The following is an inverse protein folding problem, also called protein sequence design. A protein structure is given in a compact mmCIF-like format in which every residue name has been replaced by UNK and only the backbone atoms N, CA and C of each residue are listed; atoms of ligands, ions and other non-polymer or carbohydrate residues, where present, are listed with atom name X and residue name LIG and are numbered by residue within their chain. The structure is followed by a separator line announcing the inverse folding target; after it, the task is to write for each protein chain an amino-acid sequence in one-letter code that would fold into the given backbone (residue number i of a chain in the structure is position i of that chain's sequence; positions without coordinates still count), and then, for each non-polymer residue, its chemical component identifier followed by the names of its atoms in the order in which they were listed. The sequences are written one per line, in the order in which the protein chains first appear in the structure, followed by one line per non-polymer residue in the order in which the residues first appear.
data_IF_722800052472
#
_entry.id   IF_722800052472
#
_cell.length_a   1.000
_cell.length_b   1.000
_cell.length_c   1.000
_cell.angle_alpha   90.00
_cell.angle_beta   90.00
_cell.angle_gamma   90.00
#
_symmetry.space_group_name_H-M   'P 1'
#
loop_
_entity.id
_entity.type
_entity.pdbx_description
1 polymer ?
#
# COMPACT_ATOMS: atom_id res chain seq x y z
N UNK A 1 3.77 -38.78 -2.42
CA UNK A 1 5.09 -39.02 -1.85
C UNK A 1 5.40 -37.98 -0.95
N UNK A 2 5.79 -38.18 0.11
CA UNK A 2 6.63 -38.82 1.47
C UNK A 2 7.25 -37.45 2.04
N UNK A 3 7.05 -37.52 2.98
CA UNK A 3 7.80 -37.25 4.32
C UNK A 3 7.08 -37.47 5.33
N UNK A 4 7.56 -38.80 5.48
CA UNK A 4 8.21 -39.69 6.78
C UNK A 4 9.66 -39.47 6.86
N UNK A 5 9.86 -38.77 8.38
CA UNK A 5 11.24 -39.06 8.90
C UNK A 5 10.80 -39.65 10.02
N UNK A 6 11.47 -41.15 10.18
CA UNK A 6 12.11 -41.64 11.60
C UNK A 6 11.60 -41.85 12.68
N UNK A 7 10.02 -43.13 12.62
CA UNK A 7 10.39 -44.09 13.75
C UNK A 7 11.94 -44.50 14.53
N UNK A 8 12.53 -43.86 15.43
CA UNK A 8 13.35 -44.70 16.36
C UNK A 8 12.63 -44.84 17.69
N UNK A 9 12.69 -46.27 18.02
CA UNK A 9 12.02 -46.72 19.31
C UNK A 9 13.46 -46.36 20.18
N UNK A 10 13.27 -45.76 21.17
CA UNK A 10 14.09 -45.42 22.12
C UNK A 10 13.31 -44.35 23.40
N UNK A 11 13.05 -45.01 24.24
CA UNK A 11 13.06 -44.96 25.52
C UNK A 11 12.17 -43.59 26.13
N UNK A 12 10.58 -44.05 27.03
CA UNK A 12 9.98 -43.56 28.10
C UNK A 12 10.33 -41.82 28.00
N UNK A 13 10.99 -41.24 27.75
CA UNK A 13 11.60 -39.90 27.91
C UNK A 13 10.27 -39.11 28.90
N UNK A 14 10.06 -38.97 29.49
CA UNK A 14 9.11 -38.44 30.48
C UNK A 14 8.49 -37.08 29.39
N UNK A 15 7.32 -37.03 28.54
CA UNK A 15 6.93 -36.51 27.99
C UNK A 15 6.70 -35.27 28.64
N UNK A 16 7.52 -33.89 28.59
CA UNK A 16 7.56 -32.74 28.88
C UNK A 16 6.04 -32.12 29.42
N UNK A 17 5.76 -31.87 30.28
CA UNK A 17 4.07 -31.28 30.79
C UNK A 17 3.55 -30.54 30.12
N UNK A 18 4.66 -29.32 29.08
CA UNK A 18 4.22 -28.86 27.83
C UNK A 18 3.72 -29.49 26.75
N UNK A 19 4.34 -30.90 26.10
CA UNK A 19 3.98 -31.49 25.19
C UNK A 19 2.76 -32.22 25.68
N UNK A 20 2.68 -32.79 26.47
CA UNK A 20 1.11 -33.24 26.95
C UNK A 20 0.43 -32.88 27.17
N UNK A 21 0.45 -31.32 27.77
CA UNK A 21 -0.74 -30.46 27.46
C UNK A 21 -1.40 -29.91 26.35
N UNK A 22 -0.16 -29.93 25.54
CA UNK A 22 -0.49 -29.70 24.44
C UNK A 22 -0.84 -30.62 23.50
N UNK A 23 -1.03 -31.79 23.52
CA UNK A 23 -1.31 -33.29 23.07
C UNK A 23 -2.76 -33.50 23.13
N UNK A 24 -2.90 -32.68 24.93
CA UNK A 24 -4.11 -33.06 25.14
C UNK A 24 -5.35 -31.86 24.70
N UNK A 25 -4.86 -30.62 24.88
CA UNK A 25 -5.36 -29.64 23.72
C UNK A 25 -6.17 -29.94 22.46
N UNK A 26 -4.72 -30.39 21.34
CA UNK A 26 -5.12 -30.77 20.20
C UNK A 26 -6.58 -32.16 20.08
N UNK A 27 -5.83 -33.20 20.87
CA UNK A 27 -7.35 -34.05 20.93
C UNK A 27 -8.73 -33.36 21.08
N UNK A 28 -8.58 -32.93 22.31
CA UNK A 28 -9.99 -31.76 22.86
C UNK A 28 -10.48 -31.29 21.66
N UNK A 29 -9.84 -30.49 20.91
CA UNK A 29 -10.34 -29.58 19.42
C UNK A 29 -10.69 -30.43 18.50
N UNK A 30 -10.00 -31.54 18.34
CA UNK A 30 -10.10 -32.36 16.94
C UNK A 30 -11.57 -33.29 17.26
N UNK A 31 -11.63 -33.76 18.66
CA UNK A 31 -12.72 -34.06 18.94
C UNK A 31 -14.32 -32.81 19.36
N UNK A 32 -13.72 -31.76 18.82
CA UNK A 32 -15.17 -30.99 19.01
C UNK A 32 -15.91 -30.78 17.98
N UNK A 33 -17.42 -30.41 18.12
CA UNK A 33 -18.18 -30.07 17.43
C UNK A 33 -18.63 -29.06 17.18
N UNK A 34 -19.10 -27.96 16.10
CA UNK A 34 -19.61 -26.50 16.38
C UNK A 34 -20.13 -26.09 16.72
N UNK A 35 -21.40 -26.88 17.49
CA UNK A 35 -21.66 -26.09 18.84
C UNK A 35 -21.18 -26.50 20.36
N UNK A 36 -19.58 -27.14 20.31
CA UNK A 36 -19.21 -27.52 21.37
C UNK A 36 -18.19 -26.79 21.87
N UNK A 37 -17.58 -25.69 20.20
CA UNK A 37 -16.40 -24.88 20.21
C UNK A 37 -16.50 -23.83 20.97
N UNK A 38 -17.73 -23.07 21.11
CA UNK A 38 -17.42 -21.93 22.32
C UNK A 38 -16.94 -22.44 23.90
N UNK A 39 -18.04 -23.47 24.04
CA UNK A 39 -18.04 -23.82 25.36
C UNK A 39 -16.44 -24.27 25.94
N UNK A 40 -15.27 -24.79 24.33
CA UNK A 40 -14.12 -24.69 24.68
C UNK A 40 -13.07 -23.97 24.47
N UNK A 41 -13.67 -23.40 23.97
CA UNK A 41 -12.94 -21.73 23.98
C UNK A 41 -13.24 -20.77 24.64
N UNK A 42 -14.47 -20.81 25.72
CA UNK A 42 -14.04 -19.92 26.63
C UNK A 42 -13.20 -20.45 27.85
N UNK A 43 -12.66 -21.36 28.47
CA UNK A 43 -12.21 -21.53 29.35
C UNK A 43 -10.68 -20.63 28.59
N UNK A 44 -10.04 -21.22 27.79
CA UNK A 44 -9.17 -20.57 26.88
C UNK A 44 -9.29 -19.20 26.92
N UNK A 45 -10.04 -18.48 26.31
CA UNK A 45 -10.04 -17.07 27.10
C UNK A 45 -9.87 -16.49 28.35
N UNK A 46 -10.64 -17.22 29.63
CA UNK A 46 -10.51 -16.82 30.22
C UNK A 46 -8.92 -17.36 31.16
N UNK A 47 -8.66 -18.14 31.35
CA UNK A 47 -6.95 -18.39 31.20
C UNK A 47 -6.34 -17.76 30.50
N UNK A 48 -6.22 -16.76 29.32
CA UNK A 48 -5.24 -15.49 29.12
C UNK A 48 -5.95 -14.71 29.66
N UNK A 49 -6.57 -14.10 30.15
CA UNK A 49 -7.50 -12.73 31.12
C UNK A 49 -6.62 -13.19 32.34
N UNK A 50 -6.76 -14.18 33.12
CA UNK A 50 -6.66 -14.90 34.43
C UNK A 50 -4.64 -14.59 34.75
N UNK A 51 -4.41 -14.58 33.50
CA UNK A 51 -2.53 -15.32 33.37
C UNK A 51 -1.79 -13.95 32.43
N UNK A 52 -2.70 -13.17 32.32
CA UNK A 52 -1.94 -11.93 31.26
C UNK A 52 -1.95 -12.63 30.46
N UNK A 53 -1.69 -13.52 29.61
CA UNK A 53 -1.20 -14.19 28.24
C UNK A 53 -1.23 -12.73 27.06
N UNK A 54 -2.23 -12.00 27.13
CA UNK A 54 -2.35 -10.94 25.82
C UNK A 54 -1.15 -10.07 25.93
N UNK A 55 -0.66 -9.78 26.94
CA UNK A 55 0.30 -8.96 27.39
C UNK A 55 1.56 -9.11 26.32
N UNK A 56 1.68 -7.90 25.51
CA UNK A 56 2.93 -7.87 24.74
C UNK A 56 3.91 -8.51 25.38
N UNK A 57 5.20 -9.27 24.51
CA UNK A 57 4.77 -9.81 23.18
C UNK A 57 3.56 -11.25 23.62
N UNK A 58 2.60 -11.69 22.95
CA UNK A 58 1.66 -12.68 23.51
C UNK A 58 1.87 -13.94 22.62
N UNK A 59 2.72 -14.21 22.66
CA UNK A 59 3.82 -15.67 21.96
C UNK A 59 2.58 -16.77 22.69
N UNK A 60 2.63 -16.81 23.92
CA UNK A 60 1.55 -17.96 24.55
C UNK A 60 0.53 -17.69 23.56
N UNK A 61 -0.13 -16.83 23.63
CA UNK A 61 -2.07 -16.85 23.49
C UNK A 61 -1.73 -17.16 21.52
N UNK A 62 -0.78 -17.11 21.06
CA UNK A 62 -0.13 -16.92 19.25
C UNK A 62 -0.15 -18.31 19.43
N UNK A 63 0.52 -19.26 20.10
CA UNK A 63 1.06 -20.29 19.78
C UNK A 63 -0.31 -21.62 19.81
N UNK A 64 -1.19 -21.06 21.01
CA UNK A 64 -2.23 -21.63 21.75
C UNK A 64 -3.10 -21.89 20.48
N UNK A 65 -3.58 -20.49 20.07
CA UNK A 65 -4.49 -20.45 18.79
C UNK A 65 -4.18 -20.82 17.46
N UNK A 66 -2.76 -21.28 17.31
CA UNK A 66 -2.46 -21.79 16.11
C UNK A 66 -2.64 -23.44 16.15
N UNK A 67 -2.49 -24.02 17.73
CA UNK A 67 -2.64 -25.38 17.97
C UNK A 67 -4.44 -25.58 17.65
N UNK A 68 -5.01 -24.71 18.48
CA UNK A 68 -6.34 -24.57 17.91
C UNK A 68 -6.66 -25.00 16.51
N UNK A 69 -6.70 -24.02 15.79
CA UNK A 69 -6.96 -23.84 14.68
C UNK A 69 -6.20 -25.14 13.30
N UNK A 70 -4.67 -25.65 13.71
CA UNK A 70 -4.38 -26.87 13.08
C UNK A 70 -5.28 -28.36 13.87
N UNK A 71 -5.77 -28.25 14.51
CA UNK A 71 -6.64 -29.30 15.55
C UNK A 71 -8.14 -29.14 15.05
N UNK A 72 -8.43 -28.47 14.30
CA UNK A 72 -10.24 -28.30 14.14
C UNK A 72 -10.54 -28.28 12.63
N UNK A 73 -11.70 -28.47 12.54
CA UNK A 73 -12.00 -28.90 10.66
C UNK A 73 -11.51 -27.66 9.92
N UNK A 74 -11.66 -27.06 8.82
CA UNK A 74 -10.87 -26.31 8.44
C UNK A 74 -12.00 -24.94 8.28
N UNK A 75 -13.11 -25.68 7.92
CA UNK A 75 -14.76 -24.89 7.72
C UNK A 75 -15.06 -24.34 9.40
N UNK A 76 -14.68 -24.94 10.43
CA UNK A 76 -14.75 -24.45 11.62
C UNK A 76 -13.97 -22.95 11.92
N UNK A 77 -12.75 -22.66 11.43
CA UNK A 77 -11.89 -22.02 11.52
C UNK A 77 -12.70 -20.31 11.47
N UNK A 78 -13.60 -20.10 11.04
CA UNK A 78 -13.90 -19.03 10.85
C UNK A 78 -14.96 -18.27 12.22
N UNK A 79 -15.33 -19.55 12.98
CA UNK A 79 -15.94 -19.56 14.60
C UNK A 79 -14.94 -18.95 15.18
N UNK A 80 -13.77 -19.53 15.17
CA UNK A 80 -12.63 -19.68 15.92
C UNK A 80 -12.27 -17.86 15.94
N UNK A 81 -11.98 -17.56 14.82
CA UNK A 81 -11.71 -16.29 14.49
C UNK A 81 -12.52 -15.06 15.16
N UNK A 82 -14.03 -15.29 14.16
CA UNK A 82 -15.25 -14.63 14.85
C UNK A 82 -15.22 -14.23 16.45
N UNK A 83 -15.28 -15.45 17.25
CA UNK A 83 -15.06 -15.30 18.24
C UNK A 83 -14.09 -14.47 19.13
N UNK A 84 -13.15 -14.49 18.71
CA UNK A 84 -11.86 -13.95 18.99
C UNK A 84 -12.48 -12.43 18.90
N UNK A 85 -12.78 -11.81 17.03
CA UNK A 85 -13.47 -10.47 17.42
C UNK A 85 -14.34 -10.24 18.18
N UNK A 86 -15.15 -10.78 18.64
CA UNK A 86 -16.44 -10.68 19.70
C UNK A 86 -15.78 -10.48 20.85
N UNK A 87 -14.71 -11.57 21.27
CA UNK A 87 -14.18 -11.15 22.94
C UNK A 87 -13.70 -9.75 22.49
N UNK A 88 -12.60 -8.81 21.41
CA UNK A 88 -11.68 -7.86 21.49
C UNK A 88 -13.20 -6.67 20.92
N UNK A 89 -14.69 -6.76 20.32
CA UNK A 89 -15.40 -5.74 20.47
C UNK A 89 -15.93 -5.67 21.86
N UNK A 90 -16.00 -6.67 23.13
CA UNK A 90 -16.38 -6.54 24.13
C UNK A 90 -15.40 -5.50 24.95
N UNK A 91 -13.84 -5.74 24.69
CA UNK A 91 -12.50 -5.53 25.15
C UNK A 91 -12.69 -3.88 24.49
N UNK A 92 -13.17 -3.62 23.82
CA UNK A 92 -12.92 -2.20 23.08
C UNK A 92 -12.40 -0.88 24.14
N UNK A 93 -13.11 -0.78 25.25
CA UNK A 93 -12.60 0.37 26.14
C UNK A 93 -11.88 -0.17 27.28
N UNK A 94 -10.72 -1.28 27.19
CA UNK A 94 -10.45 -2.19 27.97
C UNK A 94 -8.85 -1.74 28.01
N UNK A 95 -8.22 -2.43 28.64
CA UNK A 95 -6.44 -2.56 29.04
C UNK A 95 -5.69 -2.24 27.57
N UNK A 96 -5.25 -1.23 26.92
CA UNK A 96 -4.50 -1.31 25.64
C UNK A 96 -3.70 -2.09 25.21
N UNK A 97 -2.97 -2.54 26.34
CA UNK A 97 -1.91 -3.81 26.17
C UNK A 97 -2.40 -5.05 25.41
N UNK A 98 -3.95 -5.27 26.57
CA UNK A 98 -4.61 -6.58 26.45
C UNK A 98 -5.17 -6.59 24.48
N UNK A 99 -5.73 -5.22 23.97
CA UNK A 99 -6.39 -4.88 22.91
C UNK A 99 -4.92 -5.31 22.12
N UNK A 100 -3.93 -4.59 22.32
CA UNK A 100 -2.99 -4.73 20.68
C UNK A 100 -2.34 -6.15 21.34
N UNK A 101 -2.55 -7.18 21.87
CA UNK A 101 -2.36 -8.39 22.13
C UNK A 101 -3.54 -9.34 21.35
N UNK A 102 -4.33 -8.89 21.67
CA UNK A 102 -5.45 -10.10 21.07
C UNK A 102 -5.42 -9.09 19.35
N UNK A 103 -5.56 -8.01 19.09
CA UNK A 103 -4.75 -7.96 17.52
C UNK A 103 -3.71 -8.66 16.91
N UNK A 104 -2.61 -8.93 17.55
CA UNK A 104 -1.84 -9.24 16.95
C UNK A 104 -1.81 -10.86 17.18
N UNK A 105 -2.60 -11.69 17.86
CA UNK A 105 -2.93 -12.72 17.70
C UNK A 105 -3.89 -13.27 16.43
N UNK A 106 -5.26 -12.30 16.12
CA UNK A 106 -5.98 -11.80 15.19
C UNK A 106 -4.74 -12.47 13.69
N UNK A 107 -4.19 -11.35 13.79
CA UNK A 107 -3.01 -10.99 12.47
C UNK A 107 -2.02 -12.48 12.36
N UNK A 108 -1.89 -13.21 13.38
CA UNK A 108 -1.14 -14.43 13.24
C UNK A 108 -2.17 -15.35 12.71
N UNK A 109 -3.21 -15.34 13.08
CA UNK A 109 -3.79 -16.40 13.01
C UNK A 109 -4.55 -16.73 11.60
N UNK A 110 -5.03 -15.43 11.17
CA UNK A 110 -6.00 -15.24 10.05
C UNK A 110 -5.34 -15.76 8.88
N UNK A 111 -4.25 -15.71 8.49
CA UNK A 111 -3.78 -16.29 7.12
C UNK A 111 -3.74 -17.73 7.24
N UNK A 112 -3.91 -18.37 8.48
CA UNK A 112 -3.86 -20.01 8.38
C UNK A 112 -5.50 -20.34 8.11
N UNK A 113 -6.28 -19.75 7.96
CA UNK A 113 -7.82 -19.52 7.86
C UNK A 113 -8.69 -19.28 6.29
N UNK A 114 -7.65 -18.41 5.86
CA UNK A 114 -7.99 -17.48 4.73
C UNK A 114 -8.16 -18.76 3.66
N UNK A 115 -7.98 -19.88 3.38
CA UNK A 115 -8.50 -21.10 2.39
C UNK A 115 -9.77 -21.58 2.46
N UNK A 116 -10.32 -21.34 3.42
CA UNK A 116 -11.52 -22.41 3.76
C UNK A 116 -12.78 -21.72 4.13
N UNK A 117 -12.93 -19.90 3.93
CA UNK A 117 -13.82 -19.27 4.75
C UNK A 117 -14.65 -18.91 3.69
N UNK A 118 -14.18 -18.69 2.66
CA UNK A 118 -15.39 -18.12 1.34
C UNK A 118 -15.70 -17.45 1.35
N UNK A 119 -17.33 -17.63 1.47
CA UNK A 119 -18.51 -16.37 1.80
C UNK A 119 -18.70 -15.70 2.83
N UNK A 120 -17.75 -16.08 4.09
CA UNK A 120 -18.10 -15.62 5.63
C UNK A 120 -16.90 -14.82 5.65
N UNK A 121 -15.86 -14.52 4.37
CA UNK A 121 -14.23 -13.83 4.70
C UNK A 121 -15.22 -12.03 4.85
N UNK A 122 -16.13 -11.67 3.91
CA UNK A 122 -16.41 -10.45 4.12
C UNK A 122 -16.96 -9.74 5.29
N UNK A 123 -17.41 -11.33 6.12
CA UNK A 123 -18.03 -10.48 7.04
C UNK A 123 -16.64 -10.38 8.36
N UNK A 124 -15.53 -11.09 8.37
CA UNK A 124 -14.27 -11.02 9.07
C UNK A 124 -14.05 -9.64 8.90
N UNK A 125 -13.58 -9.21 7.55
CA UNK A 125 -13.38 -8.14 7.24
C UNK A 125 -14.03 -7.09 7.35
N UNK A 126 -15.40 -7.08 7.25
CA UNK A 126 -16.26 -5.84 8.00
C UNK A 126 -16.04 -5.32 9.45
N UNK A 127 -15.84 -7.04 10.37
CA UNK A 127 -15.96 -6.80 11.56
C UNK A 127 -14.68 -6.36 11.69
N UNK A 128 -13.43 -6.54 11.36
CA UNK A 128 -12.37 -5.96 11.31
C UNK A 128 -12.31 -4.36 10.97
N UNK A 129 -13.06 -4.00 9.82
CA UNK A 129 -13.02 -3.05 9.46
C UNK A 129 -13.73 -1.65 10.55
N UNK A 130 -14.89 -2.51 11.17
CA UNK A 130 -15.74 -1.70 12.19
C UNK A 130 -14.97 -2.04 13.54
N UNK A 131 -13.58 -2.48 13.89
CA UNK A 131 -13.06 -2.47 15.36
C UNK A 131 -11.87 -1.17 14.95
N UNK A 132 -11.53 -0.97 13.54
CA UNK A 132 -10.74 -0.24 13.16
C UNK A 132 -11.64 1.62 13.13
N UNK A 133 -12.99 1.48 13.23
CA UNK A 133 -13.52 2.71 12.96
C UNK A 133 -13.86 2.98 14.58
N UNK A 134 -13.95 1.79 14.92
CA UNK A 134 -14.22 2.35 16.65
C UNK A 134 -13.04 2.48 17.36
N UNK A 135 -12.03 1.95 17.57
CA UNK A 135 -10.71 2.19 17.79
C UNK A 135 -10.21 4.08 16.84
N UNK A 136 -10.59 4.31 15.67
CA UNK A 136 -10.33 5.94 15.22
C UNK A 136 -11.51 6.62 16.68
N UNK A 137 -12.28 6.52 16.33
CA UNK A 137 -13.36 7.34 17.34
C UNK A 137 -13.18 6.84 18.80
N UNK A 138 -12.67 6.47 19.26
CA UNK A 138 -12.09 5.92 20.63
C UNK A 138 -10.56 6.57 21.12
N UNK A 139 -9.92 6.82 19.58
CA UNK A 139 -8.69 7.76 20.22
C UNK A 139 -8.96 8.82 20.03
N UNK A 140 -10.05 9.62 19.58
CA UNK A 140 -10.61 11.29 19.28
C UNK A 140 -11.57 11.23 20.90
N UNK A 141 -11.74 10.13 21.62
CA UNK A 141 -12.28 10.67 23.00
C UNK A 141 -11.19 11.14 24.00
N UNK A 142 -12.03 11.74 24.95
CA UNK A 142 -11.48 12.28 26.15
C UNK A 142 -10.62 10.93 26.72
N UNK A 143 -11.10 9.50 26.73
CA UNK A 143 -11.44 8.35 27.60
C UNK A 143 -9.78 7.57 26.49
N UNK A 144 -8.95 8.02 25.72
CA UNK A 144 -7.97 7.46 25.63
C UNK A 144 -6.92 8.35 26.08
N UNK A 145 -6.10 7.39 27.15
CA UNK A 145 -5.11 7.98 28.26
C UNK A 145 -3.69 7.76 26.88
N UNK A 146 -3.68 6.92 26.23
CA UNK A 146 -1.86 6.63 25.50
C UNK A 146 -2.28 5.92 24.13
N UNK A 147 -2.17 6.95 23.25
CA UNK A 147 -2.59 7.52 21.98
C UNK A 147 -1.16 6.75 21.35
N UNK A 148 -0.13 6.42 21.57
CA UNK A 148 0.75 5.16 21.10
C UNK A 148 0.44 4.35 21.22
N UNK A 149 0.08 3.47 21.72
CA UNK A 149 -0.44 1.98 22.35
C UNK A 149 -2.03 1.99 21.04
N UNK A 150 -2.81 3.01 20.92
CA UNK A 150 -3.89 2.96 20.31
C UNK A 150 -3.21 2.80 18.72
N UNK A 151 -2.07 4.03 18.28
CA UNK A 151 -2.02 3.66 17.13
C UNK A 151 -1.28 2.10 16.98
N UNK A 152 -0.23 1.84 17.88
CA UNK A 152 -0.19 0.63 17.61
C UNK A 152 -1.25 -0.71 16.96
N UNK A 153 -1.98 -0.67 18.07
CA UNK A 153 -3.25 -0.94 17.68
C UNK A 153 -3.80 -0.90 16.22
N UNK A 154 -3.89 -0.18 16.13
CA UNK A 154 -4.61 0.03 14.67
C UNK A 154 -3.84 -0.09 13.12
N UNK A 155 -2.21 -0.20 13.74
CA UNK A 155 -1.41 -0.91 12.31
C UNK A 155 -1.33 -2.01 12.79
N UNK A 156 -1.46 -2.76 14.03
CA UNK A 156 -1.62 -3.69 14.08
C UNK A 156 -2.32 -4.52 13.19
N UNK A 157 -3.78 -3.83 13.21
CA UNK A 157 -5.53 -3.93 12.61
C UNK A 157 -5.35 -4.30 10.66
N UNK A 158 -4.64 -3.24 10.53
CA UNK A 158 -4.13 -2.91 9.03
C UNK A 158 -3.45 -3.84 8.66
N UNK A 159 -2.24 -3.98 9.42
CA UNK A 159 -1.19 -5.40 8.98
C UNK A 159 -2.30 -6.53 8.81
N UNK A 160 -2.99 -6.91 10.15
CA UNK A 160 -3.42 -8.42 9.80
C UNK A 160 -4.67 -8.28 8.59
N UNK A 161 -5.13 -6.88 8.67
CA UNK A 161 -6.22 -7.02 6.96
C UNK A 161 -5.71 -7.38 6.25
N UNK A 162 -4.13 -6.80 5.42
CA UNK A 162 -3.04 -6.78 4.92
C UNK A 162 -2.65 -8.36 4.64
N UNK A 163 -2.22 -9.27 5.54
CA UNK A 163 -2.06 -10.60 5.68
C UNK A 163 -3.32 -11.41 5.15
N UNK A 164 -4.47 -10.83 5.90
CA UNK A 164 -5.21 -11.55 5.67
C UNK A 164 -6.16 -11.80 4.03
N UNK A 165 -5.43 -10.37 3.17
CA UNK A 165 -5.90 -10.50 2.30
C UNK A 165 -4.78 -11.00 0.98
N UNK A 166 -3.83 -11.24 1.29
CA UNK A 166 -2.94 -11.88 0.69
C UNK A 166 -3.02 -13.20 0.22
N UNK A 167 -3.61 -14.27 1.39
CA UNK A 167 -4.75 -15.69 1.45
C UNK A 167 -5.23 -15.67 0.58
N UNK A 168 -6.12 -14.64 0.35
CA UNK A 168 -7.13 -14.68 -0.34
C UNK A 168 -6.78 -14.79 -1.93
N UNK A 169 -7.83 -15.44 -2.70
CA UNK A 169 -7.81 -15.35 -4.08
C UNK A 169 -7.92 -13.66 -4.90
N UNK A 170 -7.84 -13.71 -6.15
CA UNK A 170 -7.52 -12.09 -6.20
C UNK A 170 -8.81 -11.67 -6.55
N UNK A 171 -10.13 -12.47 -6.96
CA UNK A 171 -11.41 -11.86 -7.34
C UNK A 171 -11.56 -11.41 -6.05
N UNK A 172 -11.72 -12.18 -4.79
CA UNK A 172 -12.02 -12.03 -3.46
C UNK A 172 -11.19 -10.49 -3.16
N UNK A 173 -9.99 -10.36 -3.15
CA UNK A 173 -9.22 -9.04 -3.11
C UNK A 173 -9.52 -7.61 -3.87
N UNK A 174 -10.20 -7.73 -4.77
CA UNK A 174 -10.90 -6.75 -6.04
C UNK A 174 -12.37 -6.49 -4.78
N UNK A 175 -12.92 -7.64 -4.85
CA UNK A 175 -14.33 -7.34 -3.51
C UNK A 175 -14.29 -6.22 -2.46
N UNK A 176 -13.14 -7.00 -1.57
CA UNK A 176 -12.39 -6.13 -0.35
C UNK A 176 -12.40 -4.85 -0.82
N UNK A 177 -11.01 -4.41 -1.77
CA UNK A 177 -10.98 -3.21 -2.10
C UNK A 177 -12.20 -2.42 -2.09
N UNK A 178 -12.63 -2.92 -2.93
CA UNK A 178 -14.31 -2.24 -3.53
C UNK A 178 -14.99 -1.85 -2.41
N UNK A 179 -15.10 -2.98 -1.52
CA UNK A 179 -15.93 -2.67 -0.62
C UNK A 179 -15.05 -1.78 0.93
N UNK A 180 -13.92 -1.57 0.54
CA UNK A 180 -13.35 -0.38 1.54
C UNK A 180 -13.00 0.51 1.07
N UNK A 181 -12.94 1.24 -0.31
CA UNK A 181 -13.28 2.05 -0.91
C UNK A 181 -14.67 2.66 -0.81
N UNK A 182 -15.68 1.85 -1.06
CA UNK A 182 -16.83 2.33 -0.72
C UNK A 182 -17.23 2.82 0.81
N UNK A 183 -16.52 2.04 1.22
CA UNK A 183 -16.54 2.06 3.18
C UNK A 183 -15.09 3.87 3.53
N UNK A 184 -15.14 4.31 2.24
CA UNK A 184 -14.16 5.60 2.72
C UNK A 184 -15.20 6.83 3.03
N UNK A 185 -15.07 7.71 4.00
CA UNK A 185 -15.71 8.95 3.95
C UNK A 185 -15.49 10.30 3.00
N UNK A 186 -16.65 10.42 2.29
CA UNK A 186 -16.35 11.61 1.77
C UNK A 186 -16.34 13.05 2.48
N UNK A 187 -15.24 13.25 2.91
CA UNK A 187 -14.85 14.90 4.10
C UNK A 187 -15.30 16.10 3.43
N UNK A 188 -15.02 16.05 2.05
CA UNK A 188 -15.27 17.08 1.44
C UNK A 188 -17.22 17.74 1.65
N UNK A 189 -17.91 16.96 1.31
CA UNK A 189 -19.66 16.39 1.37
C UNK A 189 -20.09 16.57 2.78
N UNK A 190 -19.00 16.79 3.86
CA UNK A 190 -19.51 16.47 5.42
C UNK A 190 -19.73 18.27 5.79
N UNK A 191 -21.40 18.23 6.29
CA UNK A 191 -21.75 20.08 6.41
C UNK A 191 -21.70 20.32 7.78
N UNK A 192 -21.26 19.10 8.78
CA UNK A 192 -21.55 19.26 10.22
C UNK A 192 -20.07 19.99 11.00
N UNK A 193 -20.21 20.00 11.88
CA UNK A 193 -19.41 20.70 13.32
C UNK A 193 -18.14 20.31 13.26
N UNK A 194 -16.85 21.22 13.26
CA UNK A 194 -15.30 20.91 13.06
C UNK A 194 -15.08 19.51 13.85
N UNK A 195 -15.89 18.98 14.47
CA UNK A 195 -14.99 17.63 15.29
C UNK A 195 -15.15 16.37 14.86
N UNK A 196 -16.67 16.80 14.12
CA UNK A 196 -16.70 15.39 13.32
C UNK A 196 -16.29 15.33 11.86
N UNK A 197 -16.13 16.38 11.59
CA UNK A 197 -14.78 16.89 10.50
C UNK A 197 -13.33 16.00 10.57
N UNK A 198 -12.99 16.33 11.83
CA UNK A 198 -11.55 15.74 12.38
C UNK A 198 -11.70 14.12 12.15
N UNK A 199 -12.60 13.75 13.16
CA UNK A 199 -12.93 12.06 13.28
C UNK A 199 -13.11 11.51 11.43
N UNK A 200 -13.87 11.77 10.83
CA UNK A 200 -14.13 11.35 9.45
C UNK A 200 -12.97 11.54 8.32
N UNK A 201 -11.77 12.91 8.95
CA UNK A 201 -10.54 13.06 8.15
C UNK A 201 -9.73 12.18 8.41
N UNK A 202 -9.55 11.45 9.96
CA UNK A 202 -8.89 10.66 10.48
C UNK A 202 -9.66 9.24 10.08
N UNK A 203 -10.67 9.28 10.02
CA UNK A 203 -11.41 7.85 9.12
C UNK A 203 -10.95 7.66 8.32
N UNK A 204 -10.95 8.39 7.16
CA UNK A 204 -10.69 8.46 5.83
C UNK A 204 -9.20 8.06 5.62
N UNK A 205 -8.43 8.48 6.36
CA UNK A 205 -6.67 8.33 6.41
C UNK A 205 -6.55 6.95 6.94
N UNK A 206 -6.64 6.63 7.77
CA UNK A 206 -6.99 5.33 8.40
C UNK A 206 -7.21 4.15 7.06
N UNK A 207 -8.67 4.19 6.78
CA UNK A 207 -9.39 3.74 5.59
C UNK A 207 -8.41 3.74 4.08
N UNK A 208 -8.05 4.29 3.88
CA UNK A 208 -6.90 4.68 2.39
C UNK A 208 -5.74 3.83 2.94
N UNK A 209 -5.29 3.89 4.03
CA UNK A 209 -4.12 2.84 4.41
C UNK A 209 -4.34 1.54 4.47
N UNK A 210 -5.19 1.17 4.76
CA UNK A 210 -6.00 0.01 5.00
C UNK A 210 -6.16 -0.82 3.30
N UNK A 211 -6.49 0.13 2.48
CA UNK A 211 -6.51 0.19 0.99
C UNK A 211 -5.19 -0.03 0.13
N UNK A 212 -4.58 0.64 0.41
CA UNK A 212 -2.83 0.56 0.20
C UNK A 212 -2.71 -0.75 0.69
N UNK A 213 -2.43 -1.02 1.90
CA UNK A 213 -1.83 -2.64 2.52
C UNK A 213 -3.05 -3.78 1.91
N UNK A 214 -3.82 -3.51 1.41
CA UNK A 214 -4.82 -4.97 0.75
C UNK A 214 -3.97 -4.98 -0.61
N UNK A 215 -4.16 -3.48 -1.63
CA UNK A 215 -3.92 -3.30 -3.00
C UNK A 215 -2.33 -3.79 -2.88
N UNK A 216 -1.31 -3.81 -1.90
CA UNK A 216 0.31 -3.97 -2.32
C UNK A 216 -0.26 -6.10 -2.51
N UNK A 217 -1.03 -6.60 -1.76
CA UNK A 217 -1.03 -8.14 -2.28
C UNK A 217 -1.91 -8.63 -3.38
N UNK A 218 -2.27 -7.75 -4.08
CA UNK A 218 -3.26 -8.16 -5.03
C UNK A 218 -2.15 -7.45 -6.97
N UNK A 219 -2.00 -8.86 -7.51
CA UNK A 219 -1.45 -8.38 -9.08
C UNK A 219 -2.45 -8.21 -9.88
N UNK A 220 -2.17 -7.21 -11.10
CA UNK A 220 -2.63 -6.65 -11.70
C UNK A 220 -2.38 -7.60 -13.21
N UNK A 221 -3.70 -8.39 -13.42
CA UNK A 221 -3.67 -9.07 -14.84
C UNK A 221 -4.20 -7.84 -16.25
N UNK A 222 -5.60 -6.91 -15.99
CA UNK A 222 -6.33 -6.42 -16.81
C UNK A 222 -7.28 -5.36 -15.85
N UNK A 223 -6.70 -4.26 -16.45
CA UNK A 223 -7.18 -3.28 -15.45
C UNK A 223 -9.04 -2.74 -15.22
N UNK A 224 -9.54 -3.50 -16.45
CA UNK A 224 -10.85 -3.32 -16.40
C UNK A 224 -11.54 -4.19 -15.34
N UNK A 225 -10.67 -5.36 -15.00
CA UNK A 225 -11.25 -5.81 -13.74
C UNK A 225 -10.92 -5.35 -12.25
N UNK A 226 -10.13 -4.50 -12.04
CA UNK A 226 -9.83 -3.95 -10.89
C UNK A 226 -10.61 -2.69 -10.68
N UNK A 227 -9.93 -1.94 -11.79
CA UNK A 227 -10.84 -0.51 -12.14
C UNK A 227 -12.16 -0.40 -12.75
N UNK A 228 -13.45 -0.79 -11.82
CA UNK A 228 -14.62 -0.83 -12.17
C UNK A 228 -14.84 0.86 -11.69
N UNK A 229 -15.70 1.25 -12.60
CA UNK A 229 -15.79 3.03 -12.98
C UNK A 229 -16.44 3.66 -11.36
N UNK A 230 -17.10 2.75 -10.52
CA UNK A 230 -16.88 3.40 -8.95
C UNK A 230 -15.56 3.22 -8.33
N UNK A 231 -14.88 2.26 -8.56
CA UNK A 231 -13.51 2.05 -7.60
C UNK A 231 -12.67 3.29 -8.12
N UNK A 232 -12.55 3.50 -9.36
CA UNK A 232 -11.72 4.51 -10.39
C UNK A 232 -12.09 6.05 -10.21
N UNK A 233 -13.51 6.13 -9.95
CA UNK A 233 -14.02 7.35 -9.46
C UNK A 233 -13.48 7.76 -7.90
N UNK A 234 -13.64 6.96 -7.23
CA UNK A 234 -13.51 7.10 -5.69
C UNK A 234 -11.78 7.58 -6.09
N UNK A 235 -11.21 6.32 -6.46
CA UNK A 235 -9.45 7.05 -6.15
C UNK A 235 -9.41 7.90 -6.63
N UNK A 236 -9.73 8.62 -7.74
CA UNK A 236 -9.08 9.58 -8.66
C UNK A 236 -9.85 10.58 -7.53
N UNK A 237 -11.06 10.76 -7.04
CA UNK A 237 -11.33 11.72 -6.04
C UNK A 237 -10.25 12.31 -5.08
N UNK A 238 -10.15 10.76 -4.53
CA UNK A 238 -9.07 10.37 -2.94
C UNK A 238 -7.29 11.68 -3.42
N UNK A 239 -7.45 11.14 -4.65
CA UNK A 239 -6.52 12.33 -5.66
C UNK A 239 -6.02 13.80 -5.27
N UNK A 240 -7.59 14.05 -5.22
CA UNK A 240 -7.93 15.21 -5.13
C UNK A 240 -8.72 16.01 -3.95
N UNK A 241 -8.46 15.51 -2.64
CA UNK A 241 -8.79 15.47 -1.21
C UNK A 241 -8.00 16.72 -0.99
N UNK A 242 -8.10 17.65 0.49
CA UNK A 242 -7.53 18.51 0.88
C UNK A 242 -5.95 18.26 1.88
N UNK A 243 -6.16 16.56 1.88
CA UNK A 243 -5.04 16.57 3.02
C UNK A 243 -3.75 15.60 2.14
N UNK A 244 -2.68 16.11 2.07
CA UNK A 244 -1.72 15.88 1.28
C UNK A 244 -1.27 14.06 1.57
N UNK A 245 -1.57 13.71 2.81
CA UNK A 245 -0.95 12.40 3.00
C UNK A 245 -2.20 11.29 2.72
N UNK A 246 -3.32 11.81 2.64
CA UNK A 246 -4.28 10.99 1.90
C UNK A 246 -3.96 10.79 -0.04
N UNK A 247 -3.69 12.26 -0.65
CA UNK A 247 -3.79 12.54 -1.76
C UNK A 247 -2.41 11.23 -1.97
N UNK A 248 -1.10 11.48 -1.11
CA UNK A 248 0.06 10.66 -1.50
C UNK A 248 -0.38 8.95 -1.69
N UNK A 249 -0.90 8.51 -0.68
CA UNK A 249 -1.30 7.36 -0.40
C UNK A 249 -2.65 7.04 -1.54
N UNK A 250 -3.08 7.09 -2.06
CA UNK A 250 -4.33 7.89 -3.12
C UNK A 250 -3.75 7.21 -4.71
N UNK A 251 -2.49 8.15 -4.88
CA UNK A 251 -1.46 7.87 -6.02
C UNK A 251 0.03 7.07 -5.65
N UNK A 252 -0.42 6.14 -4.46
CA UNK A 252 0.42 4.80 -4.56
C UNK A 252 -0.52 3.78 -4.90
N UNK A 253 -1.71 3.82 -4.23
CA UNK A 253 -2.93 2.92 -4.55
C UNK A 253 -2.83 2.48 -5.99
N UNK A 254 -2.62 3.84 -6.66
CA UNK A 254 -3.31 3.60 -8.27
C UNK A 254 -2.17 3.37 -8.69
N UNK A 255 -0.76 3.85 -8.27
CA UNK A 255 0.52 3.30 -9.09
C UNK A 255 0.68 1.62 -8.39
N UNK A 256 0.32 1.34 -7.68
CA UNK A 256 0.76 -0.48 -7.19
C UNK A 256 -0.35 -1.26 -8.10
N UNK A 257 -1.67 -1.19 -7.89
CA UNK A 257 -2.77 -1.61 -9.02
C UNK A 257 -2.32 -1.42 -10.46
N UNK A 258 -1.69 0.03 -11.02
CA UNK A 258 -1.23 -0.02 -12.74
C UNK A 258 0.12 -0.87 -13.15
N UNK A 259 1.46 -0.76 -11.86
CA UNK A 259 2.23 -1.12 -11.91
C UNK A 259 2.13 -2.95 -11.74
N UNK A 260 2.65 -3.54 -13.01
CA UNK A 260 2.56 -5.36 -13.41
C UNK A 260 4.04 -5.83 -13.44
N UNK A 261 4.97 -5.52 -13.82
CA UNK A 261 6.15 -5.51 -14.28
C UNK A 261 7.48 -4.80 -13.20
N UNK A 262 6.35 -4.52 -11.85
CA UNK A 262 7.49 -3.89 -11.47
C UNK A 262 8.43 -2.91 -11.35
N UNK A 263 8.27 -1.83 -12.29
CA UNK A 263 8.68 -0.81 -12.74
C UNK A 263 8.06 0.69 -11.87
N UNK A 264 7.26 0.67 -10.67
CA UNK A 264 7.44 1.56 -9.80
C UNK A 264 7.96 1.91 -9.07
N UNK A 265 9.30 0.98 -8.73
CA UNK A 265 10.39 1.17 -7.74
C UNK A 265 11.33 2.25 -8.17
N UNK A 266 11.22 1.94 -9.35
CA UNK A 266 12.52 2.10 -9.96
C UNK A 266 11.92 3.69 -10.73
N UNK A 267 10.74 3.82 -10.69
CA UNK A 267 9.94 5.18 -11.35
C UNK A 267 9.43 6.26 -10.20
N UNK A 268 9.50 6.01 -8.67
CA UNK A 268 9.42 6.61 -7.58
C UNK A 268 10.31 7.66 -7.33
N UNK A 269 11.25 7.87 -7.66
CA UNK A 269 12.40 8.91 -7.88
C UNK A 269 13.00 8.82 -9.42
N UNK A 270 12.39 8.89 -10.27
CA UNK A 270 12.43 9.19 -11.63
C UNK A 270 14.00 10.81 -11.74
N UNK A 271 15.03 10.15 -12.00
CA UNK A 271 15.97 11.14 -12.43
C UNK A 271 15.81 11.76 -13.60
N UNK A 272 16.40 12.99 -14.40
CA UNK A 272 16.40 13.37 -15.59
C UNK A 272 17.18 12.28 -15.96
N UNK A 273 16.74 11.70 -17.29
CA UNK A 273 18.05 10.40 -18.23
C UNK A 273 18.47 12.02 -19.32
N UNK A 274 19.63 11.48 -18.81
CA UNK A 274 20.76 12.44 -19.21
C UNK A 274 21.01 11.46 -21.10
N UNK A 275 21.32 12.09 -21.89
CA UNK A 275 22.45 12.00 -23.37
C UNK A 275 23.24 10.56 -22.89
N UNK A 276 23.54 10.66 -22.06
CA UNK A 276 24.87 9.48 -21.90
C UNK A 276 24.14 8.17 -21.07
N UNK A 277 23.11 8.32 -20.48
CA UNK A 277 22.23 7.17 -19.91
C UNK A 277 22.00 6.26 -20.96
N UNK A 278 22.34 5.07 -21.58
CA UNK A 278 21.04 4.28 -22.21
C UNK A 278 20.06 3.48 -21.38
N UNK A 279 19.06 3.44 -22.00
CA UNK A 279 17.98 2.09 -22.13
C UNK A 279 18.06 0.95 -21.29
N UNK A 280 19.64 0.26 -21.85
CA UNK A 280 20.06 -0.51 -20.49
C UNK A 280 20.36 0.07 -19.42
N UNK A 281 20.46 0.94 -18.94
CA UNK A 281 21.17 1.30 -17.68
C UNK A 281 19.63 1.65 -16.54
N UNK A 282 18.86 2.07 -17.49
CA UNK A 282 17.21 2.25 -16.52
C UNK A 282 16.71 0.45 -16.90
N UNK A 283 16.68 -0.16 -16.35
CA UNK A 283 16.05 -1.87 -16.76
C UNK A 283 14.39 -1.68 -16.66
N UNK A 284 13.72 -0.68 -17.53
CA UNK A 284 12.08 -0.86 -17.30
C UNK A 284 11.49 -2.31 -18.30
N UNK A 285 10.55 -2.58 -17.68
CA UNK A 285 10.14 -4.00 -18.41
C UNK A 285 8.78 -2.56 -19.02
N UNK A 286 8.69 -3.02 -20.50
CA UNK A 286 7.92 -2.35 -21.15
C UNK A 286 7.61 -3.11 -22.22
N UNK A 287 5.85 -3.97 -22.05
CA UNK A 287 4.97 -4.45 -22.76
C UNK A 287 4.48 -3.69 -23.80
N UNK A 288 4.08 -4.58 -25.00
CA UNK A 288 2.82 -3.78 -25.44
C UNK A 288 1.38 -3.78 -25.23
N UNK A 289 0.92 -2.73 -24.62
CA UNK A 289 -0.25 -2.84 -24.60
C UNK A 289 -1.25 -3.58 -24.93
N UNK A 290 -2.06 -4.12 -24.29
CA UNK A 290 -3.01 -5.36 -24.30
C UNK A 290 -4.23 -4.22 -25.22
N UNK A 291 -4.68 -5.29 -25.81
CA UNK A 291 -6.37 -4.72 -26.92
C UNK A 291 -7.59 -4.11 -25.88
N UNK A 292 -7.21 -4.88 -24.45
CA UNK A 292 -8.15 -5.03 -23.00
C UNK A 292 -8.25 -3.70 -22.34
N UNK A 293 -6.56 -3.41 -22.28
CA UNK A 293 -6.66 -1.95 -21.79
C UNK A 293 -6.22 -0.91 -22.15
N UNK A 294 -6.01 -1.37 -23.76
CA UNK A 294 -6.14 -0.12 -24.95
C UNK A 294 -7.81 0.80 -24.82
N UNK A 295 -8.65 -0.25 -24.60
CA UNK A 295 -10.44 -0.37 -24.83
C UNK A 295 -10.51 0.65 -23.38
N UNK A 296 -9.87 0.34 -22.04
CA UNK A 296 -10.44 0.35 -20.90
C UNK A 296 -9.57 2.14 -20.70
N UNK A 297 -8.79 2.69 -21.06
CA UNK A 297 -7.78 3.55 -21.02
C UNK A 297 -8.42 4.73 -22.34
N UNK A 298 -8.73 4.07 -23.27
CA UNK A 298 -9.61 4.62 -24.45
C UNK A 298 -10.69 5.55 -23.77
N UNK A 299 -11.78 4.62 -23.22
CA UNK A 299 -12.66 5.23 -22.20
C UNK A 299 -12.42 6.24 -20.76
N UNK A 300 -11.19 6.29 -20.00
CA UNK A 300 -11.25 6.39 -19.05
C UNK A 300 -9.77 7.53 -18.91
N UNK A 301 -9.15 7.46 -19.86
CA UNK A 301 -7.75 8.51 -19.92
C UNK A 301 -8.22 9.87 -19.90
N UNK A 302 -8.97 10.99 -20.48
CA UNK A 302 -9.37 11.77 -19.70
C UNK A 302 -9.52 12.04 -18.29
N UNK A 303 -10.52 11.65 -18.30
CA UNK A 303 -10.77 11.63 -16.35
C UNK A 303 -9.38 11.51 -15.76
N UNK A 304 -8.36 10.56 -16.05
CA UNK A 304 -7.04 10.15 -15.44
C UNK A 304 -6.43 11.60 -15.74
N UNK A 305 -6.39 12.16 -16.98
CA UNK A 305 -5.55 13.13 -16.73
C UNK A 305 -6.03 14.19 -16.87
N UNK A 306 -7.22 14.63 -16.05
CA UNK A 306 -7.87 15.76 -15.90
C UNK A 306 -7.43 15.92 -14.34
N UNK A 307 -7.58 14.40 -13.91
CA UNK A 307 -7.42 14.51 -12.77
C UNK A 307 -5.87 14.31 -11.81
N UNK A 308 -4.89 14.26 -12.48
CA UNK A 308 -3.78 14.11 -12.77
C UNK A 308 -3.43 15.52 -13.04
N UNK A 309 -3.74 16.56 -13.96
CA UNK A 309 -3.33 18.00 -14.14
C UNK A 309 -4.12 18.34 -12.68
N UNK A 310 -5.51 18.44 -12.02
CA UNK A 310 -5.49 19.31 -11.12
C UNK A 310 -4.81 19.05 -10.28
N UNK A 311 -4.28 17.32 -9.70
CA UNK A 311 -3.52 17.19 -8.26
C UNK A 311 -2.20 18.13 -8.09
N UNK A 312 -1.43 18.36 -9.54
CA UNK A 312 -0.33 18.71 -9.42
C UNK A 312 -1.05 20.75 -9.15
N UNK A 313 -2.29 21.35 -9.94
CA UNK A 313 -2.51 22.71 -9.12
C UNK A 313 -2.71 22.76 -8.02
N UNK A 314 -3.46 21.41 -7.54
CA UNK A 314 -3.84 21.79 -5.76
C UNK A 314 -2.37 21.32 -4.44
N UNK A 315 -1.41 20.98 -5.35
CA UNK A 315 -0.21 20.70 -4.56
C UNK A 315 0.27 21.90 -3.84
N UNK A 316 0.35 21.75 -2.54
CA UNK A 316 0.55 22.59 -1.86
C UNK A 316 1.52 22.43 -1.02
N UNK A 317 2.57 23.21 -0.31
CA UNK A 317 3.34 22.45 1.01
C UNK A 317 2.69 22.26 1.79
N UNK A 318 2.76 21.27 3.15
CA UNK A 318 1.90 21.08 4.09
C UNK A 318 3.18 20.44 5.02
N UNK A 319 2.51 20.45 6.55
CA UNK A 319 3.92 20.14 7.54
C UNK A 319 3.80 18.82 7.38
N UNK A 320 3.31 17.99 7.04
CA UNK A 320 2.65 16.56 6.67
C UNK A 320 4.11 15.75 5.81
N UNK A 321 4.03 16.66 4.33
CA UNK A 321 4.50 16.31 3.41
C UNK A 321 5.10 17.02 2.49
N UNK A 322 6.29 16.96 2.00
CA UNK A 322 6.99 17.94 1.49
C UNK A 322 6.31 18.00 -0.29
N UNK A 323 6.83 19.00 -0.43
CA UNK A 323 5.99 19.39 -2.05
C UNK A 323 6.40 18.27 -3.81
N UNK A 324 8.15 18.03 -2.87
CA UNK A 324 8.78 17.04 -3.55
C UNK A 324 7.78 16.07 -3.81
N UNK A 325 7.97 15.44 -2.72
CA UNK A 325 7.27 13.82 -2.38
C UNK A 325 5.84 13.85 -3.36
N UNK A 326 4.95 14.77 -3.21
CA UNK A 326 3.94 14.78 -3.87
C UNK A 326 3.89 15.07 -5.59
N UNK A 327 5.19 16.03 -5.89
CA UNK A 327 5.23 15.80 -7.66
C UNK A 327 6.14 14.49 -7.94
N UNK A 328 7.04 13.93 -7.17
CA UNK A 328 7.27 12.37 -7.27
C UNK A 328 6.33 11.34 -7.28
N UNK A 329 5.11 11.48 -6.94
CA UNK A 329 4.25 10.55 -6.76
C UNK A 329 3.47 11.00 -7.86
N UNK A 330 2.88 11.94 -8.61
CA UNK A 330 2.64 12.60 -9.68
C UNK A 330 3.15 11.67 -11.08
N UNK A 331 4.84 12.28 -10.85
CA UNK A 331 5.42 12.01 -12.25
C UNK A 331 5.84 10.63 -12.05
N UNK A 332 5.49 9.54 -10.82
CA UNK A 332 5.95 7.99 -10.94
C UNK A 332 4.03 7.22 -11.81
N UNK A 333 3.23 8.13 -11.08
CA UNK A 333 1.84 7.94 -11.83
C UNK A 333 1.76 8.33 -13.34
N UNK A 334 2.30 9.19 -13.72
CA UNK A 334 2.10 9.44 -15.33
C UNK A 334 3.62 8.67 -16.24
N UNK A 335 4.19 8.22 -15.38
CA UNK A 335 5.34 7.51 -16.10
C UNK A 335 4.77 5.75 -15.82
N UNK A 336 4.09 5.10 -15.10
CA UNK A 336 3.53 4.25 -14.66
C UNK A 336 2.71 3.90 -16.03
N UNK A 337 1.52 4.76 -16.57
CA UNK A 337 0.93 4.93 -17.25
C UNK A 337 1.77 4.87 -18.87
N UNK A 338 2.55 5.83 -19.02
CA UNK A 338 3.39 5.12 -20.21
C UNK A 338 3.90 4.11 -20.28
N UNK A 339 4.33 3.24 -19.55
CA UNK A 339 5.64 2.61 -19.24
C UNK A 339 4.15 1.31 -19.71
N UNK A 340 3.35 1.24 -19.01
CA UNK A 340 2.39 -0.11 -18.43
C UNK A 340 1.31 0.13 -19.78
N UNK A 341 0.56 1.06 -19.96
CA UNK A 341 -0.58 1.44 -21.01
C UNK A 341 0.03 2.26 -22.15
N UNK A 342 1.04 2.90 -22.53
CA UNK A 342 1.60 3.28 -23.65
C UNK A 342 1.01 3.15 -24.57
N UNK A 343 -0.17 3.46 -25.58
CA UNK A 343 -0.83 3.44 -27.14
C UNK A 343 -0.39 4.92 -27.17
N UNK A 344 -0.80 5.01 -28.71
CA UNK A 344 -0.36 5.83 -29.82
C UNK A 344 -1.49 7.05 -29.31
N UNK A 345 -2.60 6.86 -28.98
CA UNK A 345 -3.64 7.59 -28.70
C UNK A 345 -3.40 8.28 -26.80
N UNK A 346 -3.10 7.02 -25.94
CA UNK A 346 -2.86 7.66 -24.29
C UNK A 346 -1.42 8.66 -24.52
N UNK A 347 -0.49 8.59 -25.56
CA UNK A 347 0.61 9.14 -25.50
C UNK A 347 0.79 10.64 -26.07
N UNK A 348 -0.16 10.16 -26.63
CA UNK A 348 -0.88 12.05 -26.92
C UNK A 348 -1.51 12.52 -25.80
N UNK A 349 -1.77 12.15 -25.31
CA UNK A 349 -3.49 12.65 -23.88
C UNK A 349 -2.25 12.95 -22.89
N UNK A 350 -0.93 12.01 -22.86
CA UNK A 350 -0.14 12.43 -21.99
C UNK A 350 0.74 13.80 -22.40
N UNK A 351 1.24 14.03 -23.51
CA UNK A 351 1.84 15.17 -24.25
C UNK A 351 1.25 16.13 -23.94
N UNK A 352 -0.36 15.82 -24.24
CA UNK A 352 -1.06 16.98 -24.22
C UNK A 352 -1.55 17.82 -22.85
N UNK A 353 -1.28 16.54 -21.74
CA UNK A 353 -0.50 17.04 -20.42
C UNK A 353 0.51 17.77 -19.61
N UNK A 354 0.92 17.13 -20.64
CA UNK A 354 2.93 17.84 -20.34
C UNK A 354 2.72 19.06 -21.09
N UNK A 355 2.02 19.61 -21.71
CA UNK A 355 1.99 20.89 -22.75
C UNK A 355 1.01 21.52 -21.80
N UNK A 356 0.17 21.19 -21.05
CA UNK A 356 -0.96 21.88 -20.36
C UNK A 356 -0.34 22.82 -18.78
N UNK A 357 0.64 21.46 -18.28
CA UNK A 357 1.29 21.99 -16.72
C UNK A 357 2.53 23.27 -17.57
N UNK A 358 3.13 22.95 -18.40
CA UNK A 358 4.44 23.99 -19.13
C UNK A 358 3.27 25.15 -18.88
N UNK A 359 2.58 25.47 -19.87
CA UNK A 359 1.37 26.73 -19.85
C UNK A 359 1.05 26.85 -18.42
N UNK A 360 0.71 26.35 -17.60
CA UNK A 360 0.59 26.57 -16.03
C UNK A 360 1.57 27.01 -15.68
N UNK A 361 2.56 26.24 -15.48
CA UNK A 361 3.67 27.15 -15.09
C UNK A 361 4.58 28.60 -15.19
N UNK A 362 3.76 28.96 -16.65
CA UNK A 362 4.40 30.36 -16.95
C UNK A 362 2.79 31.25 -16.95
N UNK A 363 1.95 30.56 -16.09
CA UNK A 363 0.99 31.75 -15.45
C UNK A 363 1.55 32.94 -14.09
N UNK A 364 1.55 34.26 -14.57
CA UNK A 364 2.50 35.11 -13.72
C UNK A 364 2.09 35.22 -12.21
N UNK A 365 0.69 34.61 -11.89
CA UNK A 365 0.03 34.47 -10.73
C UNK A 365 0.86 33.05 -9.73
N UNK A 366 1.67 32.38 -10.45
CA UNK A 366 2.45 31.34 -9.42
C UNK A 366 3.84 31.27 -8.93
N UNK A 367 3.44 30.89 -7.84
CA UNK A 367 4.91 30.92 -7.28
C UNK A 367 5.80 30.49 -7.72
N UNK A 368 7.24 31.34 -8.29
CA UNK A 368 8.35 31.09 -8.77
C UNK A 368 9.19 29.29 -8.63
N UNK A 369 8.76 28.71 -7.03
CA UNK A 369 9.45 27.53 -6.88
C UNK A 369 7.96 26.46 -7.33
N UNK A 370 7.33 26.91 -7.19
CA UNK A 370 5.82 25.58 -7.97
C UNK A 370 6.26 25.81 -9.01
N UNK A 371 6.55 27.32 -10.25
CA UNK A 371 6.95 26.82 -11.32
C UNK A 371 7.95 25.90 -11.38
N UNK A 372 9.03 26.34 -11.07
CA UNK A 372 10.50 26.00 -11.45
C UNK A 372 10.02 24.06 -10.68
N UNK A 373 9.63 23.52 -9.45
CA UNK A 373 8.70 22.36 -9.85
C UNK A 373 8.34 21.09 -10.98
N UNK A 374 7.63 22.15 -11.40
CA UNK A 374 6.49 21.78 -12.58
C UNK A 374 7.32 21.54 -13.62
N UNK A 375 8.17 22.70 -14.30
CA UNK A 375 9.09 22.49 -15.14
C UNK A 375 10.27 21.06 -14.97
N UNK A 376 10.46 20.55 -13.64
CA UNK A 376 11.37 19.57 -13.94
C UNK A 376 10.73 18.56 -13.60
N UNK A 377 9.70 18.49 -13.50
CA UNK A 377 8.19 17.37 -13.75
C UNK A 377 8.33 17.38 -15.18
N UNK A 378 8.15 17.88 -15.83
CA UNK A 378 7.62 17.85 -17.60
C UNK A 378 9.22 17.77 -18.09
N UNK A 379 10.14 18.03 -17.50
CA UNK A 379 11.56 17.82 -18.15
C UNK A 379 11.81 16.52 -18.41
N UNK A 380 11.73 15.82 -16.68
CA UNK A 380 11.70 14.01 -16.69
C UNK A 380 11.14 13.44 -17.51
N UNK A 381 9.61 13.76 -17.29
CA UNK A 381 8.84 13.18 -18.33
C UNK A 381 8.75 13.25 -19.93
N UNK A 382 9.44 14.13 -20.26
CA UNK A 382 9.34 13.84 -21.98
C UNK A 382 11.19 13.76 -22.36
N UNK A 383 11.82 13.13 -21.17
CA UNK A 383 13.20 12.71 -21.21
C UNK A 383 12.61 11.14 -21.62
N UNK A 384 11.79 11.10 -20.68
CA UNK A 384 12.12 9.44 -20.78
C UNK A 384 11.00 8.86 -21.74
N UNK A 385 9.76 10.13 -22.17
CA UNK A 385 8.48 9.68 -23.14
C UNK A 385 9.54 9.21 -24.55
N UNK A 386 10.55 10.80 -24.73
CA UNK A 386 10.98 10.70 -26.45
C UNK A 386 11.87 9.83 -26.40
N UNK A 387 12.68 8.75 -25.23
CA UNK A 387 13.16 7.63 -25.40
C UNK A 387 12.38 6.68 -25.64
N UNK A 388 11.44 6.40 -25.00
CA UNK A 388 10.37 5.20 -25.29
C UNK A 388 9.79 5.48 -26.50
N UNK A 389 9.33 6.87 -27.01
CA UNK A 389 8.87 6.86 -28.79
C UNK A 389 9.90 5.77 -29.53
N UNK A 390 10.85 6.16 -29.19
CA UNK A 390 12.24 5.31 -30.13
C UNK A 390 11.44 6.66 -31.58
N UNK A 391 11.60 7.74 -31.15
CA UNK A 391 11.44 8.97 -32.56
C UNK A 391 12.82 9.61 -32.42
N UNK A 392 14.37 9.61 -32.93
CA UNK A 392 15.08 10.35 -33.01
C UNK A 392 14.83 11.97 -33.06
N UNK A 393 14.13 13.04 -33.93
CA UNK A 393 14.31 14.23 -33.97
C UNK A 393 13.46 14.25 -32.71
N UNK A 394 12.06 13.62 -31.95
CA UNK A 394 11.71 14.11 -30.60
C UNK A 394 12.69 13.94 -29.53
N UNK A 395 13.88 12.83 -29.48
CA UNK A 395 14.75 13.01 -28.29
C UNK A 395 16.14 13.84 -28.56
N UNK A 396 16.44 14.38 -29.83
CA UNK A 396 16.98 16.15 -30.08
C UNK A 396 16.36 16.89 -29.93
N UNK A 397 15.06 17.36 -29.93
CA UNK A 397 14.38 18.16 -29.43
C UNK A 397 14.49 18.50 -28.27
N UNK A 398 13.68 17.35 -27.35
CA UNK A 398 13.85 17.45 -26.13
C UNK A 398 15.12 17.90 -25.52
N UNK A 399 16.19 17.04 -25.64
CA UNK A 399 17.45 17.18 -25.48
C UNK A 399 18.06 19.15 -25.57
N UNK A 400 17.49 19.40 -26.78
CA UNK A 400 18.09 20.78 -27.07
C UNK A 400 17.46 21.96 -25.83
N UNK A 401 16.27 21.62 -25.92
CA UNK A 401 15.25 22.53 -24.82
C UNK A 401 15.44 22.39 -23.69
N UNK A 402 15.67 20.91 -23.23
CA UNK A 402 16.78 20.25 -21.71
C UNK A 402 18.05 21.41 -21.83
N UNK A 403 18.73 21.74 -22.21
CA UNK A 403 20.26 22.16 -22.19
C UNK A 403 19.61 23.96 -22.29
N UNK A 404 19.01 23.89 -23.40
CA UNK A 404 18.58 25.82 -23.49
C UNK A 404 18.24 26.05 -22.09
N UNK A 405 17.22 25.27 -21.40
CA UNK A 405 16.88 25.54 -19.86
C UNK A 405 17.97 25.37 -18.48
N UNK A 406 18.83 24.43 -19.22
CA UNK A 406 19.55 24.47 -18.12
C UNK A 406 21.03 25.81 -17.88
N UNK A 407 21.07 25.93 -19.10
CA UNK A 407 21.61 27.29 -19.71
C UNK A 407 21.20 28.65 -19.65
N UNK A 408 19.80 28.94 -19.55
CA UNK A 408 19.04 30.45 -19.10
C UNK A 408 17.97 29.98 -18.06
N UNK A 409 17.42 29.51 -17.52
CA UNK A 409 16.62 29.18 -16.37
C UNK A 409 17.40 29.52 -15.32
N UNK A 410 16.22 30.52 -13.68
CA UNK A 410 16.65 30.01 -12.65
C UNK A 410 17.32 28.49 -12.29
N UNK A 411 18.46 29.35 -11.32
CA UNK A 411 19.52 28.65 -10.96
C UNK A 411 18.64 26.80 -9.94
N UNK A 412 18.04 27.38 -9.50
CA UNK A 412 17.05 26.45 -8.44
C UNK A 412 16.53 25.31 -9.61
N UNK A 413 16.60 25.40 -10.65
CA UNK A 413 15.95 24.58 -12.01
C UNK A 413 17.29 23.87 -12.08
N UNK A 414 17.14 22.43 -11.04
CA UNK A 414 17.71 21.71 -10.95
C UNK A 414 18.23 20.26 -11.80
N UNK A 415 18.07 20.75 -13.25
CA UNK A 415 17.86 20.18 -14.21
C UNK A 415 19.08 18.94 -14.32
N UNK A 416 20.33 20.14 -13.60
CA UNK A 416 21.94 18.89 -14.13
C UNK A 416 22.27 18.22 -12.55
N UNK A 417 21.94 18.42 -11.56
CA UNK A 417 22.06 18.16 -10.41
C UNK A 417 22.06 16.92 -10.01
N UNK A 418 21.11 16.14 -10.55
CA UNK A 418 20.63 14.80 -10.75
C UNK A 418 22.00 14.17 -11.83
N UNK A 419 23.12 14.30 -12.03
CA UNK A 419 23.66 13.36 -12.56
C UNK A 419 23.96 12.47 -11.39
N UNK A 420 24.11 10.77 -11.59
CA UNK A 420 24.46 9.97 -10.41
C UNK A 420 26.13 10.54 -10.20
N UNK A 421 26.20 10.73 -9.26
CA UNK A 421 27.58 11.03 -8.38
C UNK A 421 28.03 9.39 -9.24
N UNK A 422 29.12 9.66 -10.37
CA UNK A 422 29.74 8.79 -11.26
C UNK A 422 30.85 8.16 -10.32
N UNK A 423 30.78 6.87 -10.22
CA UNK A 423 31.99 6.22 -9.42
C UNK A 423 33.43 6.45 -10.08
N UNK A 424 33.78 7.65 -10.50
CA UNK A 424 34.65 8.35 -11.22
C UNK A 424 35.41 8.49 -9.83
N UNK A 425 35.52 9.05 -8.99
CA UNK A 425 36.31 9.01 -7.29
C UNK A 425 37.49 8.03 -6.99
N UNK A 426 36.87 6.83 -7.89
CA UNK A 426 37.68 5.31 -7.37
C UNK A 426 38.66 4.51 -9.13
N UNK A 427 38.93 5.44 -9.90
CA UNK A 427 39.78 5.55 -11.41
C UNK A 427 41.03 6.01 -10.93
N UNK A 428 40.85 7.82 -10.60
CA UNK A 428 42.16 8.83 -10.24
C UNK A 428 42.69 8.36 -9.30
N UNK A 429 42.35 7.44 -8.06
CA UNK A 429 42.93 7.04 -6.72
C UNK A 429 43.74 5.89 -7.07
N UNK A 430 43.13 5.11 -8.12
CA UNK A 430 44.03 3.60 -8.07
C UNK A 430 45.42 3.77 -9.22
N UNK A 431 45.19 4.82 -10.15
CA UNK A 431 46.64 5.24 -10.94
C UNK A 431 47.07 5.89 -10.71
N UNK A 432 47.06 6.44 -8.99
CA UNK A 432 47.81 7.11 -8.51
C UNK A 432 49.29 6.42 -7.56
N UNK A 433 48.45 5.34 -7.41
CA UNK A 433 48.91 4.01 -6.40
C UNK A 433 49.28 3.47 -7.51
N UNK A 434 49.73 3.15 -8.30
CA UNK A 434 50.24 2.68 -8.85
C UNK A 434 51.54 2.93 -10.09
N UNK A 435 51.91 4.34 -9.59
CA UNK A 435 52.96 5.20 -9.89
C UNK A 435 53.97 5.64 -8.51
N UNK A 436 53.87 4.62 -8.07
CA UNK A 436 54.33 4.77 -6.67
C UNK A 436 55.48 3.56 -6.35
N UNK A 437 55.43 2.93 -7.13
CA UNK A 437 56.04 1.53 -6.76
C UNK A 437 56.99 1.18 -8.47
N UNK A 438 57.25 2.42 -8.96
CA UNK A 438 58.24 1.90 -9.86
C UNK A 438 59.16 2.73 -9.92
#
# INVERSE_FOLDING_TARGET
MLFHPEEQNGSIAEAEPRNLALQCLRELFQKCSFGSLKSVLEPVFRHFDLHNKWDPPPTFAIKTFKAILYSIQSQNSYFVIQELINQLEQVQNGESNVRVGMATVLANIVSIAGTSIGPLLLAIFNSLLKLLRSSVEFQQSKQCVDLEKEKLFQNTLINALGDFASALPDYQKVEIMMFTAGSIPNVESTVNLKTERMCEAFLQKVLVKTLLEVATKYKTFYLATVFTDAFLRTLLQLQLTRDAEVRLIAHQIFQTLLDRHDNQQKLEHLLLILPEMRMEDLPLIVEKCSRQDSLFMRRNIHVIVSTLYRSVVIAEPENSVSIEKQYFAFLCSLALILVEVGNDETQVELFRLAFALQQYALDEQLCEEKAINIHNLVSRYMSLSSQLASIPALCQHVQQVINLRAQRAHPLLNINTDKPKSIVNNVESKLADEKQDQ
#
